data_IF_996966751594
#
_entry.id   IF_996966751594
#
_cell.length_a   1.000
_cell.length_b   1.000
_cell.length_c   1.000
_cell.angle_alpha   90.00
_cell.angle_beta   90.00
_cell.angle_gamma   90.00
#
_symmetry.space_group_name_H-M   'P 1'
#
loop_
_entity.id
_entity.type
_entity.pdbx_description
1 polymer ?
#
# COMPACT_ATOMS: atom_id res chain seq x y z
N UNK A 1 12.18 2.16 -0.69
CA UNK A 1 12.08 0.78 -0.79
C UNK A 1 13.17 0.37 -0.26
N UNK A 2 14.07 -0.17 0.65
CA UNK A 2 14.67 -0.86 1.12
C UNK A 2 14.34 -2.15 1.77
N UNK A 3 13.14 -3.03 1.90
CA UNK A 3 13.06 -4.04 2.76
C UNK A 3 12.53 -5.12 1.71
N UNK A 4 12.43 -5.09 0.34
CA UNK A 4 11.54 -6.12 -0.28
C UNK A 4 12.96 -6.66 -1.14
N UNK A 5 13.91 -6.73 -1.10
CA UNK A 5 14.74 -7.31 -1.87
C UNK A 5 15.09 -8.59 -2.09
N UNK A 6 13.82 -9.40 -1.23
CA UNK A 6 13.83 -10.70 -0.91
C UNK A 6 12.00 -11.32 -1.20
N UNK A 7 10.83 -10.30 -1.36
CA UNK A 7 10.16 -10.56 -0.92
C UNK A 7 9.95 -11.16 -2.16
N UNK A 8 9.37 -12.53 -1.87
CA UNK A 8 8.38 -13.25 -3.00
C UNK A 8 7.22 -13.61 -2.72
N UNK A 9 6.40 -12.96 -3.57
CA UNK A 9 4.86 -12.96 -3.26
C UNK A 9 4.05 -13.66 -4.47
N UNK A 10 2.83 -14.81 -4.25
CA UNK A 10 2.45 -15.17 -5.07
C UNK A 10 1.45 -14.52 -6.25
N UNK A 11 1.16 -14.99 -7.00
CA UNK A 11 0.25 -14.10 -7.89
C UNK A 11 -1.35 -13.58 -7.51
N UNK A 12 -1.81 -14.01 -6.92
CA UNK A 12 -2.67 -14.04 -5.64
C UNK A 12 -2.84 -12.70 -5.25
N UNK A 13 -1.58 -12.91 -4.50
CA UNK A 13 -1.20 -12.03 -3.09
C UNK A 13 -0.81 -10.51 -4.42
N UNK A 14 -0.25 -10.70 -5.48
CA UNK A 14 0.32 -9.70 -6.08
C UNK A 14 -1.11 -8.89 -6.50
N UNK A 15 -2.06 -9.59 -6.79
CA UNK A 15 -3.32 -8.96 -7.66
C UNK A 15 -4.24 -8.48 -6.51
N UNK A 16 -4.13 -8.96 -4.90
CA UNK A 16 -4.46 -8.22 -3.88
C UNK A 16 -3.74 -7.30 -3.43
N UNK A 17 -2.66 -6.46 -3.58
CA UNK A 17 -1.55 -5.93 -3.53
C UNK A 17 -1.99 -4.67 -4.61
N UNK A 18 -2.37 -4.70 -5.91
CA UNK A 18 -2.50 -4.00 -6.62
C UNK A 18 -3.75 -3.62 -7.24
N UNK A 19 -5.09 -4.37 -6.51
CA UNK A 19 -6.23 -3.90 -6.34
C UNK A 19 -6.41 -2.68 -4.87
N UNK A 20 -5.77 -2.98 -4.16
CA UNK A 20 -5.68 -2.63 -2.91
C UNK A 20 -5.29 -0.60 -2.96
N UNK A 21 -3.90 -0.82 -3.76
CA UNK A 21 -3.09 -0.22 -4.68
C UNK A 21 -4.05 1.14 -5.31
N UNK A 22 -5.03 0.80 -6.20
CA UNK A 22 -5.68 1.28 -7.03
C UNK A 22 -6.73 1.93 -6.08
N UNK A 23 -7.66 1.00 -5.11
CA UNK A 23 -8.81 1.65 -4.56
C UNK A 23 -8.19 2.40 -3.72
N UNK A 24 -6.75 2.61 -3.26
CA UNK A 24 -6.09 3.57 -2.22
C UNK A 24 -6.01 4.93 -3.33
N UNK A 25 -4.96 4.73 -4.20
CA UNK A 25 -5.03 5.99 -4.72
C UNK A 25 -6.38 6.71 -5.32
N UNK A 26 -7.40 5.82 -5.14
CA UNK A 26 -8.87 6.58 -6.02
C UNK A 26 -9.51 7.79 -4.92
N UNK A 27 -8.74 7.45 -3.94
CA UNK A 27 -9.64 8.43 -2.09
C UNK A 27 -8.63 9.33 -2.51
N UNK A 28 -7.50 9.89 -2.94
CA UNK A 28 -6.35 10.91 -2.92
C UNK A 28 -7.23 11.92 -3.51
N UNK A 29 -6.94 12.94 -2.98
CA UNK A 29 -7.36 14.45 -3.18
C UNK A 29 -6.74 14.75 -4.51
N UNK A 30 -6.97 15.46 -5.59
CA UNK A 30 -6.85 16.18 -6.75
C UNK A 30 -5.71 17.39 -6.24
N UNK A 31 -4.36 17.78 -6.58
CA UNK A 31 -3.44 16.75 -7.55
C UNK A 31 -2.81 15.56 -6.83
N UNK A 32 -2.94 14.16 -7.57
CA UNK A 32 -2.51 13.36 -6.99
C UNK A 32 -0.71 13.09 -6.92
N UNK A 33 -0.03 13.85 -5.77
CA UNK A 33 1.43 13.46 -5.27
C UNK A 33 1.81 11.82 -5.61
N UNK A 34 3.26 12.04 -5.93
CA UNK A 34 3.68 10.92 -6.57
C UNK A 34 4.29 10.22 -4.81
N UNK A 35 4.85 11.05 -4.24
CA UNK A 35 4.88 10.80 -2.86
C UNK A 35 3.96 9.76 -1.91
N UNK A 36 2.74 10.44 -1.89
CA UNK A 36 1.59 9.72 -1.17
C UNK A 36 1.53 8.14 -2.00
N UNK A 37 1.55 8.45 -3.13
CA UNK A 37 1.75 7.12 -3.91
C UNK A 37 2.65 6.03 -3.52
N UNK A 38 3.62 6.44 -3.61
CA UNK A 38 4.87 5.40 -3.28
C UNK A 38 4.38 5.12 -1.78
N UNK A 39 4.21 6.49 -0.37
CA UNK A 39 4.03 5.73 0.69
C UNK A 39 2.94 4.74 0.77
N UNK A 40 1.74 4.58 0.29
CA UNK A 40 1.21 3.94 0.06
C UNK A 40 1.55 2.35 -0.66
N UNK A 41 2.39 2.54 -1.65
CA UNK A 41 2.89 1.46 -2.04
C UNK A 41 3.41 0.70 -1.12
N UNK A 42 4.82 1.35 -0.18
CA UNK A 42 5.64 1.05 0.46
C UNK A 42 4.81 0.52 1.75
N UNK A 43 3.79 1.08 2.39
CA UNK A 43 3.04 0.18 3.69
C UNK A 43 2.01 -0.94 3.01
N UNK A 44 1.70 -1.30 1.47
CA UNK A 44 1.30 -2.47 1.31
C UNK A 44 2.06 -3.82 1.04
N UNK A 45 3.30 -3.17 0.52
CA UNK A 45 4.17 -3.99 0.37
C UNK A 45 4.72 -4.60 1.60
N UNK A 46 4.56 -3.83 2.71
CA UNK A 46 4.89 -4.15 4.05
C UNK A 46 3.74 -4.81 4.68
N UNK A 47 3.09 -4.31 4.91
CA UNK A 47 1.93 -5.38 5.23
C UNK A 47 1.59 -6.51 4.45
N UNK A 48 1.61 -7.16 2.86
CA UNK A 48 1.49 -8.25 2.64
C UNK A 48 2.54 -9.15 3.31
N UNK A 49 3.72 -8.14 3.26
CA UNK A 49 4.86 -8.93 3.67
C UNK A 49 4.59 -9.69 5.01
N UNK A 50 3.79 -9.52 5.75
CA UNK A 50 3.91 -9.99 7.13
C UNK A 50 2.50 -11.44 6.88
N UNK A 51 2.06 -11.09 5.55
CA UNK A 51 1.01 -12.32 5.92
C UNK A 51 -0.12 -12.07 5.32
N UNK A 52 -0.85 -10.54 5.12
CA UNK A 52 -1.69 -10.33 4.67
C UNK A 52 -2.43 -10.17 3.87
N UNK A 53 -3.65 -10.71 2.99
CA UNK A 53 -4.23 -10.71 1.61
C UNK A 53 -5.13 -10.25 1.31
N UNK A 54 -5.84 -9.97 2.53
CA UNK A 54 -6.91 -8.93 2.20
C UNK A 54 -6.97 -7.94 1.45
N UNK A 55 -7.45 -7.02 0.12
CA UNK A 55 -7.26 -5.91 0.02
C UNK A 55 -7.45 -4.66 0.44
N UNK A 56 -8.84 -5.02 0.84
CA UNK A 56 -9.26 -4.22 1.59
C UNK A 56 -8.75 -4.11 3.15
N UNK A 57 -8.15 -4.95 3.82
CA UNK A 57 -7.13 -4.40 5.04
C UNK A 57 -6.08 -3.85 4.50
N UNK A 58 -5.47 -4.35 3.31
CA UNK A 58 -3.85 -3.53 2.59
C UNK A 58 -4.42 -2.35 2.22
N UNK A 59 -5.32 -2.01 1.73
CA UNK A 59 -5.80 -0.78 1.50
C UNK A 59 -6.17 0.43 3.08
N UNK A 60 -6.82 -0.20 4.15
CA UNK A 60 -7.07 0.63 5.29
C UNK A 60 -6.13 1.12 5.65
N UNK A 61 -5.08 0.31 5.94
CA UNK A 61 -3.60 0.12 6.68
C UNK A 61 -2.69 1.04 6.23
N UNK A 62 -2.54 1.29 4.66
CA UNK A 62 -1.54 2.10 3.90
C UNK A 62 -2.56 3.50 3.89
N UNK A 63 -3.95 3.74 3.87
CA UNK A 63 -4.49 4.86 3.96
C UNK A 63 -4.03 5.59 5.25
N UNK A 64 -4.13 4.66 6.88
CA UNK A 64 -3.76 5.23 7.98
C UNK A 64 -2.79 5.22 8.00
N UNK A 65 -1.86 4.82 7.80
CA UNK A 65 -0.39 5.40 7.96
C UNK A 65 -0.08 6.35 7.25
N UNK A 66 -0.46 6.76 5.81
CA UNK A 66 -0.55 8.44 5.09
C UNK A 66 -0.95 8.66 6.24
N UNK A 67 -2.30 9.02 6.79
CA UNK A 67 -2.60 9.93 7.47
C UNK A 67 -2.01 10.30 8.60
N UNK A 68 -1.26 9.47 9.20
CA UNK A 68 -0.43 9.25 10.35
C UNK A 68 1.11 10.49 9.87
N UNK A 69 1.79 10.18 8.88
CA UNK A 69 3.03 10.61 8.17
C UNK A 69 2.34 12.09 7.85
N UNK A 70 1.26 12.24 7.54
CA UNK A 70 0.70 13.90 7.43
C UNK A 70 1.09 14.93 8.68
N UNK A 71 1.07 14.22 10.12
CA UNK A 71 0.61 14.93 11.32
C UNK A 71 2.05 15.05 11.89
N UNK A 72 3.01 14.29 11.39
CA UNK A 72 4.71 14.52 11.90
C UNK A 72 5.09 15.72 11.05
#
# INVERSE_FOLDING_TARGET
MHNFANASFSPEVIEAMTSALKAAVATLPEPVHSGHVNLIAESILRTAGTGERNPSTLQRIALMELQLQRRD
#
